data_IF_020359338812
#
_entry.id   IF_020359338812
#
_cell.length_a   1.000
_cell.length_b   1.000
_cell.length_c   1.000
_cell.angle_alpha   90.00
_cell.angle_beta   90.00
_cell.angle_gamma   90.00
#
_symmetry.space_group_name_H-M   'P 1'
#
loop_
_entity.id
_entity.type
_entity.pdbx_description
1 polymer ?
#
# COMPACT_ATOMS: atom_id res chain seq x y z
N UNK A 1 1.56 -6.11 -0.64
CA UNK A 1 2.65 -6.04 0.14
C UNK A 1 3.85 -5.42 -1.16
N UNK A 2 3.86 -4.29 -0.50
CA UNK A 2 5.22 -3.93 -1.71
C UNK A 2 7.16 -5.07 -1.43
N UNK A 3 7.07 -5.04 -2.07
CA UNK A 3 8.35 -5.77 -2.52
C UNK A 3 9.21 -4.71 -2.12
N UNK A 4 10.07 -5.04 -1.74
CA UNK A 4 10.97 -4.15 -1.75
C UNK A 4 12.40 -4.11 -2.92
N UNK A 5 12.90 -3.59 -3.71
CA UNK A 5 13.40 -4.24 -4.44
C UNK A 5 15.22 -3.63 -3.94
N UNK A 6 16.02 -4.31 -4.04
CA UNK A 6 17.83 -4.15 -3.74
C UNK A 6 18.36 -4.24 -4.90
N UNK A 7 18.88 -3.00 -5.82
CA UNK A 7 19.49 -3.24 -7.10
C UNK A 7 21.18 -3.05 -6.65
N UNK A 8 22.10 -4.28 -7.70
CA UNK A 8 23.22 -4.41 -7.67
C UNK A 8 23.70 -4.75 -9.02
N UNK A 9 24.72 -4.25 -8.86
CA UNK A 9 25.13 -4.04 -10.82
C UNK A 9 26.85 -4.81 -10.49
N UNK A 10 26.75 -5.77 -11.70
CA UNK A 10 27.99 -6.85 -11.85
C UNK A 10 28.57 -6.95 -12.75
N UNK A 11 29.76 -7.05 -12.85
CA UNK A 11 31.04 -6.87 -14.52
C UNK A 11 30.80 -8.18 -14.97
N UNK A 12 31.15 -8.05 -16.30
CA UNK A 12 31.61 -9.59 -17.06
C UNK A 12 32.68 -10.36 -16.49
N UNK A 13 33.20 -9.39 -16.12
CA UNK A 13 34.55 -10.19 -14.99
C UNK A 13 34.75 -9.91 -13.84
N UNK A 14 34.31 -10.94 -12.64
CA UNK A 14 34.23 -10.71 -11.01
C UNK A 14 35.54 -11.20 -10.79
N UNK A 15 36.93 -10.78 -10.06
CA UNK A 15 37.61 -11.10 -9.22
C UNK A 15 37.18 -12.53 -8.70
N UNK A 16 37.24 -12.94 -7.68
CA UNK A 16 36.85 -14.20 -6.86
C UNK A 16 36.52 -13.66 -5.48
N UNK A 17 37.13 -12.19 -5.29
CA UNK A 17 36.96 -11.90 -4.03
C UNK A 17 35.53 -10.86 -4.31
N UNK A 18 36.14 -9.84 -5.45
CA UNK A 18 34.59 -9.46 -5.95
C UNK A 18 32.94 -10.47 -5.79
N UNK A 19 33.16 -11.62 -6.28
CA UNK A 19 32.13 -12.67 -6.71
C UNK A 19 31.45 -12.76 -4.96
N UNK A 20 32.54 -13.12 -4.21
CA UNK A 20 32.22 -13.79 -2.57
C UNK A 20 31.36 -12.78 -2.05
N UNK A 21 32.53 -11.40 -2.14
CA UNK A 21 30.99 -9.86 -1.91
C UNK A 21 30.06 -9.64 -2.37
N UNK A 22 29.40 -9.88 -3.58
CA UNK A 22 28.33 -9.95 -4.15
C UNK A 22 27.52 -10.83 -3.32
N UNK A 23 28.06 -12.61 -3.42
CA UNK A 23 26.89 -13.07 -2.62
C UNK A 23 27.13 -13.24 -1.26
N UNK A 24 27.69 -12.75 -0.33
CA UNK A 24 27.43 -12.08 0.91
C UNK A 24 26.32 -11.45 0.79
N UNK A 25 26.09 -10.23 -0.18
CA UNK A 25 24.92 -9.07 -0.49
C UNK A 25 23.61 -9.96 -0.54
N UNK A 26 23.42 -10.46 -1.64
CA UNK A 26 22.78 -11.58 -1.87
C UNK A 26 21.88 -12.64 -1.02
N UNK A 27 22.79 -12.39 0.61
CA UNK A 27 22.44 -13.61 1.69
C UNK A 27 20.82 -13.55 2.05
N UNK A 28 20.59 -12.48 2.31
CA UNK A 28 19.47 -11.72 2.80
C UNK A 28 18.21 -11.96 2.23
N UNK A 29 18.29 -12.74 0.41
CA UNK A 29 17.06 -12.53 -0.48
C UNK A 29 16.68 -13.59 -0.55
N UNK A 30 15.52 -14.13 -0.31
CA UNK A 30 14.75 -14.85 -1.28
C UNK A 30 14.61 -15.44 -2.69
N UNK A 31 14.39 -14.24 -3.49
CA UNK A 31 14.60 -13.93 -4.61
C UNK A 31 15.42 -13.28 -5.54
N UNK A 32 16.29 -13.71 -6.28
CA UNK A 32 16.90 -12.95 -7.27
C UNK A 32 16.49 -12.60 -8.69
N UNK A 33 16.35 -12.00 -9.12
CA UNK A 33 15.73 -11.30 -10.57
C UNK A 33 17.49 -10.78 -11.36
N UNK A 34 18.06 -11.74 -12.34
CA UNK A 34 18.83 -11.19 -12.91
C UNK A 34 18.70 -11.06 -14.90
N UNK A 35 18.53 -9.43 -14.67
CA UNK A 35 19.06 -9.13 -16.10
C UNK A 35 20.16 -9.22 -16.54
N UNK A 36 20.41 -9.88 -17.67
CA UNK A 36 21.49 -10.06 -18.75
C UNK A 36 21.78 -8.99 -19.37
N UNK A 37 22.12 -7.84 -18.91
CA UNK A 37 22.51 -6.89 -19.73
C UNK A 37 24.11 -6.58 -20.95
N UNK A 38 24.90 -8.06 -20.94
CA UNK A 38 25.85 -8.71 -21.35
C UNK A 38 25.52 -8.83 -22.78
N UNK A 39 24.46 -9.41 -23.43
CA UNK A 39 22.76 -9.72 -24.08
C UNK A 39 23.82 -9.22 -25.18
N UNK A 40 24.09 -9.99 -26.36
CA UNK A 40 24.05 -9.50 -27.69
C UNK A 40 23.81 -10.54 -28.70
N UNK A 41 23.46 -10.80 -30.20
CA UNK A 41 22.76 -10.91 -31.28
C UNK A 41 24.05 -12.14 -31.82
N UNK A 42 24.91 -12.34 -31.57
CA UNK A 42 26.45 -12.52 -31.63
C UNK A 42 26.44 -14.10 -31.49
N UNK A 43 26.59 -15.10 -32.08
CA UNK A 43 26.68 -16.64 -31.97
C UNK A 43 28.32 -16.43 -31.42
N UNK A 44 29.53 -15.92 -31.93
CA UNK A 44 30.78 -15.79 -31.48
C UNK A 44 31.10 -15.22 -29.73
N UNK A 45 30.36 -14.80 -29.57
CA UNK A 45 29.67 -14.00 -28.25
C UNK A 45 29.34 -14.65 -27.31
N UNK A 46 28.85 -16.04 -27.73
CA UNK A 46 27.72 -17.26 -26.89
C UNK A 46 26.70 -16.20 -26.39
N UNK A 47 26.12 -15.45 -27.45
CA UNK A 47 24.82 -14.70 -26.79
C UNK A 47 24.71 -13.69 -25.94
N UNK A 48 26.07 -13.60 -25.37
CA UNK A 48 26.02 -12.49 -24.19
C UNK A 48 26.42 -13.68 -23.05
N UNK A 49 26.23 -14.89 -22.98
CA UNK A 49 26.44 -15.75 -21.97
C UNK A 49 28.00 -15.37 -20.66
N UNK A 50 27.72 -15.33 -20.09
CA UNK A 50 29.51 -15.63 -18.97
C UNK A 50 29.53 -16.58 -18.27
N UNK A 51 30.56 -17.25 -18.06
CA UNK A 51 30.86 -18.25 -16.87
C UNK A 51 30.39 -17.91 -15.80
N UNK A 52 30.23 -16.18 -15.22
CA UNK A 52 30.16 -15.51 -13.70
C UNK A 52 28.90 -15.58 -13.36
N UNK A 53 27.91 -15.68 -14.60
CA UNK A 53 27.01 -15.35 -14.48
C UNK A 53 26.61 -17.08 -14.31
N UNK A 54 26.98 -17.98 -14.77
CA UNK A 54 26.56 -19.24 -14.45
C UNK A 54 27.38 -20.02 -12.82
N UNK A 55 28.39 -19.58 -12.53
CA UNK A 55 29.25 -19.85 -10.99
C UNK A 55 28.16 -18.58 -9.82
N UNK A 56 27.20 -17.84 -10.26
CA UNK A 56 26.61 -16.86 -9.51
C UNK A 56 25.42 -17.71 -9.61
N UNK A 57 24.37 -18.05 -10.32
CA UNK A 57 23.09 -18.62 -10.39
C UNK A 57 23.42 -20.05 -10.05
N UNK A 58 24.42 -20.82 -10.15
CA UNK A 58 24.73 -22.19 -9.23
C UNK A 58 24.99 -21.91 -7.32
N UNK A 59 25.60 -21.05 -7.37
CA UNK A 59 26.10 -21.01 -5.96
C UNK A 59 24.42 -20.48 -5.17
N UNK A 60 23.60 -19.86 -5.72
CA UNK A 60 22.46 -19.23 -5.17
C UNK A 60 21.47 -20.57 -4.40
N UNK A 61 21.92 -21.57 -3.89
CA UNK A 61 21.03 -22.67 -3.49
C UNK A 61 19.76 -22.21 -2.41
N UNK A 62 18.17 -22.46 -2.40
CA UNK A 62 17.48 -22.75 -2.00
C UNK A 62 16.66 -20.90 -2.28
N UNK A 63 16.99 -20.67 -3.15
CA UNK A 63 16.62 -18.85 -3.24
C UNK A 63 16.28 -19.50 -4.96
N UNK A 64 14.73 -18.55 -4.94
CA UNK A 64 14.01 -18.78 -6.56
C UNK A 64 14.99 -18.05 -7.33
N UNK A 65 15.02 -18.14 -8.47
CA UNK A 65 16.21 -17.41 -10.03
C UNK A 65 15.15 -17.28 -11.10
N UNK A 66 14.89 -16.13 -10.93
CA UNK A 66 14.48 -15.29 -12.26
C UNK A 66 15.57 -14.83 -13.58
N UNK A 67 16.11 -15.52 -14.56
CA UNK A 67 16.94 -15.02 -15.13
C UNK A 67 16.42 -14.00 -16.75
N UNK A 68 16.77 -12.61 -17.15
CA UNK A 68 15.95 -12.26 -17.69
C UNK A 68 17.14 -12.39 -19.11
N UNK A 69 17.08 -12.37 -20.46
CA UNK A 69 17.87 -12.23 -21.45
C UNK A 69 16.99 -11.11 -22.72
N UNK A 70 17.73 -9.83 -22.60
CA UNK A 70 17.37 -9.37 -23.44
C UNK A 70 18.03 -9.49 -24.70
N UNK A 71 17.67 -10.82 -25.47
CA UNK A 71 18.35 -11.00 -26.82
C UNK A 71 17.52 -11.85 -27.68
N UNK A 72 18.01 -12.11 -28.68
CA UNK A 72 17.46 -13.13 -29.37
C UNK A 72 17.28 -14.25 -29.41
N UNK A 73 16.05 -15.52 -29.41
CA UNK A 73 16.16 -17.13 -28.62
C UNK A 73 17.22 -17.59 -28.68
N UNK A 74 18.09 -17.87 -29.91
CA UNK A 74 19.37 -18.92 -29.78
C UNK A 74 20.04 -18.71 -28.71
N UNK A 75 20.29 -17.81 -27.97
CA UNK A 75 21.15 -17.28 -26.43
C UNK A 75 20.18 -17.96 -25.55
N UNK A 76 19.08 -18.62 -26.02
CA UNK A 76 18.67 -19.61 -24.39
C UNK A 76 18.94 -20.71 -24.55
N UNK A 77 19.95 -21.42 -25.38
CA UNK A 77 20.52 -22.86 -25.47
C UNK A 77 21.74 -22.74 -24.27
N UNK A 78 22.28 -21.36 -24.46
CA UNK A 78 23.31 -21.37 -22.90
C UNK A 78 22.91 -21.03 -21.58
N UNK A 79 21.35 -21.04 -21.44
CA UNK A 79 20.68 -21.18 -20.19
C UNK A 79 20.09 -22.65 -19.61
N UNK A 80 19.63 -23.17 -20.59
CA UNK A 80 18.95 -24.44 -20.46
C UNK A 80 19.45 -25.49 -19.57
N UNK A 81 20.97 -25.35 -18.68
CA UNK A 81 21.73 -26.24 -18.14
C UNK A 81 21.56 -25.63 -16.21
N UNK A 82 21.23 -24.49 -16.35
CA UNK A 82 21.01 -23.58 -15.22
C UNK A 82 19.67 -23.40 -14.33
N UNK A 83 20.27 -23.12 -12.83
CA UNK A 83 19.07 -23.85 -12.09
C UNK A 83 18.20 -22.54 -11.89
N UNK A 84 17.40 -22.45 -12.89
CA UNK A 84 16.65 -21.15 -12.57
C UNK A 84 15.44 -21.52 -12.49
N UNK A 85 14.37 -20.86 -11.62
CA UNK A 85 12.97 -21.02 -11.67
C UNK A 85 11.80 -20.66 -12.86
N UNK A 86 12.60 -19.30 -13.65
CA UNK A 86 12.18 -19.01 -14.79
C UNK A 86 13.20 -18.22 -15.92
N UNK A 87 12.73 -18.40 -16.88
CA UNK A 87 13.84 -17.75 -18.07
C UNK A 87 12.79 -16.78 -18.81
N UNK A 88 13.03 -15.78 -18.91
CA UNK A 88 12.52 -14.51 -19.62
C UNK A 88 13.13 -14.06 -20.79
N UNK A 89 12.74 -14.34 -21.68
CA UNK A 89 13.08 -13.26 -23.21
C UNK A 89 12.41 -12.67 -23.44
N UNK A 90 12.96 -11.34 -23.54
CA UNK A 90 12.38 -9.91 -24.19
C UNK A 90 13.26 -9.59 -25.55
N UNK A 91 13.65 -10.14 -25.88
CA UNK A 91 14.53 -10.23 -27.75
C UNK A 91 15.44 -8.62 -27.31
N UNK A 92 15.22 -7.88 -26.95
CA UNK A 92 15.63 -6.82 -26.75
C UNK A 92 16.24 -5.71 -25.61
N UNK A 93 17.10 -5.02 -25.93
CA UNK A 93 17.66 -4.32 -24.75
C UNK A 93 17.81 -2.88 -24.87
N UNK A 94 16.59 -2.77 -24.88
CA UNK A 94 16.40 -1.27 -24.93
C UNK A 94 15.01 -0.72 -23.23
N UNK A 95 15.21 0.51 -22.97
CA UNK A 95 14.15 1.09 -22.10
C UNK A 95 13.32 0.56 -22.15
N UNK A 96 12.38 0.44 -22.96
CA UNK A 96 11.04 0.13 -23.12
C UNK A 96 11.11 -1.68 -22.76
N UNK A 97 12.16 -2.35 -23.84
CA UNK A 97 11.82 -4.13 -23.56
C UNK A 97 12.41 -4.42 -21.78
N UNK A 98 13.03 -3.20 -21.20
CA UNK A 98 13.45 -3.75 -19.85
C UNK A 98 11.84 -3.20 -18.82
N UNK A 99 11.30 -2.25 -19.38
CA UNK A 99 10.02 -1.94 -18.22
C UNK A 99 8.74 -3.32 -18.72
N UNK A 100 8.97 -3.96 -19.79
CA UNK A 100 8.30 -4.73 -20.31
C UNK A 100 8.47 -6.36 -19.20
N UNK A 101 9.75 -6.08 -19.52
CA UNK A 101 10.23 -7.48 -18.94
C UNK A 101 9.71 -7.27 -17.40
N UNK A 102 10.24 -6.11 -16.60
CA UNK A 102 9.64 -6.07 -15.11
C UNK A 102 8.16 -5.87 -15.26
N UNK A 103 7.20 -5.40 -15.93
CA UNK A 103 5.84 -5.59 -15.48
C UNK A 103 5.66 -6.91 -15.49
N UNK A 104 6.41 -7.42 -16.81
CA UNK A 104 5.85 -9.18 -16.81
C UNK A 104 6.65 -9.69 -16.04
N UNK A 105 7.58 -9.58 -15.14
CA UNK A 105 7.93 -10.43 -13.84
C UNK A 105 7.11 -10.35 -12.88
N UNK A 106 6.60 -8.53 -12.67
CA UNK A 106 5.68 -8.33 -11.25
C UNK A 106 4.22 -8.24 -11.93
N UNK A 107 3.67 -8.69 -12.77
CA UNK A 107 2.26 -9.60 -13.08
C UNK A 107 1.46 -8.49 -13.48
N UNK A 108 1.81 -7.59 -14.07
CA UNK A 108 1.95 -5.88 -14.67
C UNK A 108 1.42 -6.11 -16.07
N UNK A 109 1.47 -7.45 -16.76
CA UNK A 109 0.96 -7.36 -18.27
C UNK A 109 1.16 -9.24 -18.21
N UNK A 110 0.10 -9.89 -18.65
CA UNK A 110 -0.20 -11.20 -19.13
C UNK A 110 1.12 -11.43 -20.40
N UNK A 111 1.41 -13.10 -19.93
CA UNK A 111 2.32 -13.33 -20.76
C UNK A 111 1.49 -14.38 -21.66
N UNK A 112 1.92 -13.77 -22.63
CA UNK A 112 0.62 -15.03 -24.00
C UNK A 112 1.87 -15.95 -24.96
N UNK A 113 3.21 -14.82 -25.09
CA UNK A 113 4.02 -15.14 -26.30
C UNK A 113 4.62 -16.55 -26.25
N UNK A 114 5.00 -17.25 -27.84
CA UNK A 114 5.05 -18.22 -28.05
C UNK A 114 6.74 -18.38 -28.50
N UNK A 115 7.83 -19.16 -28.32
CA UNK A 115 8.88 -19.31 -29.14
C UNK A 115 8.56 -19.60 -30.62
N UNK A 116 8.86 -18.69 -31.50
CA UNK A 116 8.83 -18.94 -32.79
C UNK A 116 9.45 -19.47 -33.73
N UNK A 117 10.87 -20.28 -32.88
CA UNK A 117 11.73 -21.02 -33.57
C UNK A 117 12.76 -21.85 -32.78
N UNK A 118 12.93 -23.09 -33.11
CA UNK A 118 13.80 -24.17 -32.60
C UNK A 118 15.16 -23.65 -31.82
N UNK A 119 15.19 -23.54 -30.70
CA UNK A 119 16.61 -23.21 -30.19
C UNK A 119 17.38 -24.30 -29.89
N UNK A 120 17.18 -25.53 -29.43
CA UNK A 120 17.44 -26.87 -28.90
C UNK A 120 16.37 -27.75 -28.77
N UNK A 121 16.51 -29.29 -28.48
CA UNK A 121 15.76 -29.94 -27.68
C UNK A 121 15.01 -29.32 -26.39
N UNK A 122 15.45 -28.78 -26.03
CA UNK A 122 14.78 -28.04 -24.30
C UNK A 122 13.94 -26.87 -24.24
N UNK A 123 14.53 -26.28 -26.09
CA UNK A 123 13.34 -25.10 -26.05
C UNK A 123 12.97 -25.38 -27.23
N UNK A 124 12.01 -26.45 -28.11
CA UNK A 124 11.78 -26.12 -29.18
C UNK A 124 10.69 -25.15 -29.77
N UNK A 125 10.00 -24.80 -31.23
CA UNK A 125 9.08 -24.05 -31.39
C UNK A 125 7.79 -23.96 -30.43
N UNK A 126 7.02 -22.66 -30.20
CA UNK A 126 5.91 -23.39 -29.82
C UNK A 126 6.54 -22.89 -27.79
N UNK A 127 7.57 -23.43 -27.64
CA UNK A 127 8.09 -23.41 -25.94
C UNK A 127 7.30 -21.68 -25.52
N UNK A 128 6.89 -22.19 -24.13
CA UNK A 128 6.44 -20.79 -23.36
C UNK A 128 5.35 -21.32 -22.56
N UNK A 129 5.30 -20.32 -21.27
CA UNK A 129 4.37 -20.17 -20.30
C UNK A 129 3.23 -19.03 -20.72
N UNK A 130 1.72 -19.51 -20.41
CA UNK A 130 1.20 -18.33 -20.14
C UNK A 130 0.49 -17.74 -18.83
N UNK A 131 1.29 -16.76 -18.39
CA UNK A 131 0.41 -16.10 -16.85
C UNK A 131 -0.48 -15.08 -17.46
N UNK A 132 -1.35 -14.85 -16.41
CA UNK A 132 -2.47 -14.17 -15.83
C UNK A 132 -1.61 -12.65 -15.81
N UNK A 133 -1.86 -11.40 -15.99
CA UNK A 133 -1.96 -10.44 -15.67
C UNK A 133 -2.73 -10.36 -14.18
N UNK A 134 -2.15 -9.86 -13.07
CA UNK A 134 -2.09 -10.08 -11.56
C UNK A 134 -2.23 -8.64 -10.86
N UNK A 135 -1.49 -7.77 -11.46
CA UNK A 135 -1.76 -6.51 -11.31
C UNK A 135 -2.07 -5.32 -12.07
N UNK A 136 -2.11 -4.31 -11.78
CA UNK A 136 -2.42 -2.79 -12.83
C UNK A 136 -1.09 -2.51 -13.49
N UNK A 137 -1.10 -2.42 -15.28
CA UNK A 137 0.36 -2.45 -15.54
C UNK A 137 0.37 -0.97 -15.67
N UNK A 138 1.61 -0.31 -16.43
CA UNK A 138 2.02 1.31 -16.66
C UNK A 138 1.91 1.33 -17.77
N UNK A 139 1.33 2.34 -18.58
CA UNK A 139 1.27 2.56 -19.79
C UNK A 139 1.03 4.37 -20.32
N UNK A 140 1.26 3.92 -21.85
CA UNK A 140 1.14 5.73 -21.99
C UNK A 140 -0.52 6.80 -21.78
N UNK A 141 -0.71 7.91 -21.82
CA UNK A 141 -2.50 7.65 -22.08
C UNK A 141 -2.76 7.91 -22.96
N UNK A 142 -1.72 7.75 -23.90
CA UNK A 142 -2.51 7.69 -25.66
C UNK A 142 -2.87 6.14 -26.05
N UNK A 143 -2.21 5.12 -25.38
CA UNK A 143 -2.68 3.31 -25.43
C UNK A 143 -4.44 3.56 -24.66
N UNK A 144 -4.09 4.04 -23.43
CA UNK A 144 -5.60 4.41 -22.84
C UNK A 144 -6.80 5.76 -23.57
N UNK A 145 -6.76 5.89 -25.16
CA UNK A 145 -6.84 7.01 -25.54
C UNK A 145 -7.26 8.31 -24.92
N UNK A 146 -6.39 8.50 -24.28
CA UNK A 146 -6.58 10.12 -23.62
C UNK A 146 -5.44 10.71 -24.03
N UNK A 147 -5.49 12.07 -24.44
CA UNK A 147 -4.90 13.15 -24.34
C UNK A 147 -3.81 13.69 -23.18
N UNK A 148 -2.30 13.24 -23.64
CA UNK A 148 -1.21 13.55 -22.53
C UNK A 148 -1.18 15.30 -22.43
N UNK A 149 -1.53 15.96 -23.34
CA UNK A 149 -1.23 17.48 -23.08
C UNK A 149 -2.76 18.08 -22.35
N UNK A 150 -3.83 17.51 -22.14
CA UNK A 150 -4.91 17.44 -21.33
C UNK A 150 -4.65 17.58 -19.91
N UNK A 151 -3.96 16.14 -19.89
CA UNK A 151 -3.41 15.34 -18.41
C UNK A 151 -2.41 16.86 -17.96
N UNK A 152 -1.65 17.62 -18.65
CA UNK A 152 -0.77 18.69 -18.16
C UNK A 152 -2.05 19.70 -17.07
N UNK A 153 -3.03 19.59 -16.94
CA UNK A 153 -3.98 20.44 -16.45
C UNK A 153 -3.85 19.83 -15.03
N UNK A 154 -3.53 18.50 -14.36
CA UNK A 154 -3.71 18.14 -13.51
C UNK A 154 -2.01 18.91 -12.74
N UNK A 155 -1.14 18.90 -13.18
CA UNK A 155 -0.05 18.84 -12.96
C UNK A 155 -0.18 20.52 -12.14
N UNK A 156 -0.73 21.74 -13.05
CA UNK A 156 -1.20 22.78 -12.84
C UNK A 156 -2.00 22.77 -11.50
N UNK A 157 -3.18 22.18 -11.55
CA UNK A 157 -3.70 22.15 -10.27
C UNK A 157 -3.27 21.60 -8.90
N UNK A 158 -2.59 20.81 -8.87
CA UNK A 158 -1.09 19.99 -8.00
C UNK A 158 -0.65 20.86 -7.24
N UNK A 159 -0.01 22.08 -8.73
CA UNK A 159 1.40 22.93 -8.16
C UNK A 159 0.52 24.29 -7.54
N UNK A 160 -0.46 24.79 -8.04
CA UNK A 160 -1.23 25.80 -7.27
C UNK A 160 -2.10 25.42 -6.26
N UNK A 161 -2.45 24.29 -5.75
CA UNK A 161 -2.62 23.67 -4.39
C UNK A 161 -1.35 23.73 -3.67
N UNK A 162 -0.12 23.44 -3.95
CA UNK A 162 0.83 23.28 -3.39
C UNK A 162 1.18 24.56 -2.76
N UNK A 163 1.11 25.93 -4.07
CA UNK A 163 1.58 27.49 -3.95
C UNK A 163 0.69 27.83 -3.11
N UNK A 164 -0.88 27.47 -3.40
CA UNK A 164 -1.53 28.64 -2.10
C UNK A 164 -1.40 27.98 -0.86
N UNK A 165 -0.51 27.18 -0.29
CA UNK A 165 -0.88 26.40 1.38
C UNK A 165 -1.84 25.38 1.23
N UNK A 166 -2.24 24.83 0.36
CA UNK A 166 -4.00 24.01 0.41
C UNK A 166 -3.16 22.46 1.04
N UNK A 167 -2.17 22.34 0.55
CA UNK A 167 -1.51 21.03 1.06
C UNK A 167 0.24 21.24 1.06
N UNK A 168 0.87 20.44 2.02
CA UNK A 168 1.95 20.60 1.87
C UNK A 168 2.51 20.27 0.55
N UNK A 169 2.00 18.78 -0.21
CA UNK A 169 2.06 18.24 -1.27
C UNK A 169 0.86 17.13 -1.19
N UNK A 170 0.98 16.42 -2.56
CA UNK A 170 -0.20 15.30 -3.27
C UNK A 170 0.68 14.24 -3.97
N UNK A 171 -0.01 12.89 -3.88
CA UNK A 171 0.17 12.07 -4.84
C UNK A 171 -0.91 12.39 -5.73
N UNK A 172 -0.43 11.93 -6.75
CA UNK A 172 -1.87 11.40 -8.26
C UNK A 172 -1.73 10.39 -9.00
N UNK A 173 -2.47 9.32 -9.03
CA UNK A 173 -2.42 8.16 -9.59
C UNK A 173 -3.69 7.51 -10.09
N UNK A 174 -3.27 8.01 -11.36
CA UNK A 174 -4.84 7.45 -12.54
C UNK A 174 -4.58 6.18 -13.37
N UNK A 175 -5.65 5.94 -13.17
CA UNK A 175 -5.64 4.46 -13.89
C UNK A 175 -6.76 4.65 -14.56
N UNK A 176 -7.28 3.28 -16.15
CA UNK A 176 -7.69 3.07 -16.68
C UNK A 176 -7.79 1.37 -17.26
N UNK A 177 -9.34 0.85 -17.25
CA UNK A 177 -9.13 -0.45 -17.78
C UNK A 177 -8.09 -1.28 -17.54
N UNK A 178 -7.31 -1.17 -16.15
CA UNK A 178 -6.28 -1.75 -15.19
C UNK A 178 -4.81 -0.93 -15.67
N UNK A 179 -4.83 -0.07 -16.33
CA UNK A 179 -3.38 0.48 -17.04
C UNK A 179 -3.53 1.90 -15.83
N UNK A 180 -2.36 2.07 -15.18
CA UNK A 180 -1.46 3.24 -14.80
C UNK A 180 -0.69 3.94 -16.16
N UNK A 181 -1.93 5.22 -16.47
CA UNK A 181 -1.49 6.07 -17.21
C UNK A 181 -0.92 7.43 -16.71
N UNK A 182 -1.13 7.31 -15.16
CA UNK A 182 -0.85 9.06 -14.58
C UNK A 182 -0.21 8.56 -13.13
N UNK A 183 1.01 8.88 -12.55
CA UNK A 183 1.52 8.69 -11.64
C UNK A 183 2.61 9.52 -10.72
N UNK A 184 1.96 10.50 -10.53
CA UNK A 184 2.88 11.86 -9.90
C UNK A 184 2.85 12.09 -8.55
N UNK A 185 4.08 12.83 -8.03
CA UNK A 185 4.11 13.54 -7.00
C UNK A 185 4.59 14.86 -6.62
N UNK A 186 4.02 16.02 -6.49
CA UNK A 186 4.20 17.57 -6.09
C UNK A 186 4.01 17.89 -4.80
N UNK A 187 5.31 18.58 -4.23
CA UNK A 187 5.43 19.40 -3.12
C UNK A 187 6.30 18.45 -2.48
N UNK A 188 5.80 18.87 -0.95
CA UNK A 188 7.32 18.65 0.12
C UNK A 188 6.11 17.29 1.14
N UNK A 189 6.44 16.60 2.29
CA UNK A 189 6.02 15.86 3.37
C UNK A 189 5.59 16.93 4.35
N UNK A 190 6.24 18.15 3.88
CA UNK A 190 5.72 19.26 5.33
C UNK A 190 5.81 20.89 4.78
N UNK A 191 4.88 21.86 5.01
CA UNK A 191 5.92 23.14 4.88
C UNK A 191 7.25 23.95 4.85
N UNK A 192 7.46 22.86 5.89
CA UNK A 192 9.04 23.33 5.94
C UNK A 192 10.03 22.50 4.58
N UNK A 193 9.65 21.71 3.91
CA UNK A 193 10.12 21.91 2.34
C UNK A 193 11.35 20.91 2.56
N UNK A 194 11.67 19.94 3.56
CA UNK A 194 12.62 19.38 4.07
C UNK A 194 12.90 17.58 3.33
N UNK A 195 11.66 17.50 2.77
CA UNK A 195 11.51 16.22 2.44
C UNK A 195 10.63 16.17 1.42
N UNK A 196 10.93 16.08 -0.15
CA UNK A 196 10.45 16.22 -1.43
C UNK A 196 9.19 15.02 -1.43
N UNK A 197 7.77 14.97 -2.32
CA UNK A 197 6.82 13.62 -2.31
C UNK A 197 7.41 13.00 -3.06
N UNK A 198 7.90 11.52 -3.11
CA UNK A 198 7.55 10.91 -4.03
C UNK A 198 6.59 9.86 -4.24
N UNK A 199 6.43 9.01 -5.08
CA UNK A 199 5.37 8.17 -5.47
C UNK A 199 5.19 6.63 -4.84
N UNK A 200 6.44 6.99 -4.23
CA UNK A 200 6.52 5.64 -3.45
C UNK A 200 6.32 6.28 -2.11
N UNK A 201 5.88 6.78 -1.59
CA UNK A 201 5.43 7.39 -0.27
C UNK A 201 4.14 6.96 0.11
N UNK A 202 3.94 6.24 1.48
CA UNK A 202 2.71 5.80 2.39
C UNK A 202 2.13 6.63 2.92
N UNK A 203 0.84 7.00 2.37
CA UNK A 203 -0.06 7.72 2.87
C UNK A 203 -1.22 7.21 4.19
N UNK A 204 -0.98 7.85 5.18
CA UNK A 204 -2.65 7.42 6.24
C UNK A 204 -3.59 7.24 4.93
N UNK A 205 -4.35 6.39 4.85
CA UNK A 205 -5.53 6.13 4.46
C UNK A 205 -7.34 6.92 5.34
N UNK A 206 -6.84 7.30 6.50
CA UNK A 206 -8.21 7.86 6.74
C UNK A 206 -9.35 7.15 6.54
N UNK A 207 -10.31 7.90 6.25
CA UNK A 207 -11.31 7.04 5.93
C UNK A 207 -11.33 6.06 4.64
N UNK A 208 -10.38 6.09 4.13
CA UNK A 208 -10.62 5.00 2.93
C UNK A 208 -10.59 3.62 3.89
N UNK A 209 -9.85 3.73 4.81
CA UNK A 209 -9.71 2.41 5.43
C UNK A 209 -11.25 2.01 5.49
N UNK A 210 -12.04 2.68 5.69
CA UNK A 210 -13.51 2.05 5.35
C UNK A 210 -14.32 1.58 4.43
N UNK A 211 -13.76 1.21 3.55
CA UNK A 211 -13.76 0.63 2.03
C UNK A 211 -12.77 -0.23 1.53
N UNK A 212 -11.39 0.17 2.05
CA UNK A 212 -10.20 -1.02 1.74
C UNK A 212 -10.26 -2.05 2.92
N UNK A 213 -10.51 -1.59 4.40
CA UNK A 213 -10.33 -3.03 5.40
C UNK A 213 -11.99 -3.61 5.79
N UNK A 214 -13.00 -2.37 6.26
CA UNK A 214 -13.37 -3.07 6.91
C UNK A 214 -15.00 -3.56 6.66
N UNK A 215 -14.94 -2.87 5.04
CA UNK A 215 -16.55 -3.21 4.51
C UNK A 215 -15.98 -4.46 3.63
N UNK A 216 -14.54 -4.86 2.89
CA UNK A 216 -14.21 -6.39 2.31
C UNK A 216 -14.27 -6.87 3.75
N UNK A 217 -13.77 -7.09 4.86
CA UNK A 217 -14.03 -7.93 5.94
C UNK A 217 -15.57 -8.04 6.08
N UNK A 218 -16.38 -7.26 5.91
CA UNK A 218 -17.58 -7.79 6.28
C UNK A 218 -18.44 -8.12 4.62
N UNK A 219 -18.12 -7.80 3.68
CA UNK A 219 -18.25 -8.92 2.55
C UNK A 219 -18.35 -9.93 2.33
N UNK A 220 -17.14 -10.64 3.03
CA UNK A 220 -16.16 -12.11 3.20
C UNK A 220 -16.91 -12.66 4.26
N UNK A 221 -17.57 -12.10 5.47
CA UNK A 221 -18.11 -12.38 6.25
C UNK A 221 -19.70 -12.84 5.94
N UNK A 222 -20.32 -12.06 5.09
CA UNK A 222 -21.51 -12.12 4.69
C UNK A 222 -21.74 -13.26 3.58
N UNK A 223 -20.69 -13.51 2.61
CA UNK A 223 -20.37 -14.25 1.27
C UNK A 223 -20.54 -16.22 2.09
N UNK A 224 -19.30 -15.75 3.58
CA UNK A 224 -19.60 -16.88 3.89
C UNK A 224 -20.65 -17.07 4.97
N UNK A 225 -21.88 -16.75 4.94
CA UNK A 225 -22.82 -16.24 5.75
C UNK A 225 -22.85 -16.35 7.40
N UNK A 226 -21.61 -15.79 7.85
CA UNK A 226 -21.64 -15.62 9.25
C UNK A 226 -22.03 -14.26 9.65
N UNK A 227 -21.79 -13.35 8.12
CA UNK A 227 -22.80 -12.35 9.33
C UNK A 227 -23.71 -12.02 7.66
N UNK A 228 -25.44 -11.88 8.35
CA UNK A 228 -26.69 -10.98 7.76
C UNK A 228 -26.90 -9.55 7.67
N UNK A 229 -26.80 -9.04 7.06
CA UNK A 229 -26.99 -7.32 6.72
C UNK A 229 -28.21 -6.96 7.12
N UNK A 230 -29.39 -7.84 7.20
CA UNK A 230 -30.40 -7.57 7.58
C UNK A 230 -30.87 -7.37 9.60
N UNK A 231 -30.12 -8.56 10.14
CA UNK A 231 -29.82 -8.80 11.27
C UNK A 231 -29.04 -7.56 12.03
N UNK A 232 -29.93 -7.43 13.29
CA UNK A 232 -28.91 -6.44 13.87
C UNK A 232 -27.63 -6.16 14.06
N UNK A 233 -27.16 -5.50 14.48
CA UNK A 233 -25.18 -5.21 14.60
C UNK A 233 -25.38 -6.17 16.28
N UNK A 234 -26.11 -6.37 17.15
CA UNK A 234 -25.79 -6.20 18.08
C UNK A 234 -25.59 -8.17 18.49
N UNK A 235 -26.16 -8.79 17.38
CA UNK A 235 -26.26 -9.60 17.06
C UNK A 235 -24.15 -10.52 16.99
N UNK A 236 -23.72 -9.69 16.26
CA UNK A 236 -22.61 -10.06 15.99
C UNK A 236 -21.63 -9.31 17.06
N UNK A 237 -22.04 -8.09 17.80
CA UNK A 237 -21.55 -7.42 18.95
C UNK A 237 -22.33 -7.17 20.54
N UNK A 238 -22.18 -8.32 21.03
CA UNK A 238 -23.37 -8.41 22.08
C UNK A 238 -23.14 -7.20 23.13
N UNK A 239 -22.10 -6.61 23.28
CA UNK A 239 -21.94 -4.91 24.70
C UNK A 239 -23.00 -4.06 23.55
N UNK A 240 -23.55 -3.98 22.46
CA UNK A 240 -24.78 -3.19 21.84
C UNK A 240 -26.07 -3.51 22.60
N UNK A 241 -26.28 -5.04 22.98
CA UNK A 241 -27.54 -4.92 23.96
C UNK A 241 -28.16 -4.43 24.90
N UNK A 242 -27.35 -4.16 25.39
CA UNK A 242 -27.62 -3.04 26.48
C UNK A 242 -27.74 -1.51 26.36
N UNK A 243 -27.43 -1.36 25.02
CA UNK A 243 -27.64 0.03 24.98
C UNK A 243 -28.87 0.69 23.71
N UNK A 244 -29.29 1.82 23.33
CA UNK A 244 -30.40 1.99 22.43
C UNK A 244 -30.03 1.71 21.39
N UNK A 245 -28.37 1.36 20.83
CA UNK A 245 -28.30 0.73 19.41
C UNK A 245 -28.33 -0.64 19.20
N UNK A 246 -29.05 -1.65 20.11
CA UNK A 246 -29.30 -2.72 19.84
C UNK A 246 -30.21 -3.26 19.17
N UNK A 247 -30.89 -2.48 18.43
CA UNK A 247 -31.95 -2.83 17.10
C UNK A 247 -31.38 -2.04 15.94
N UNK A 248 -30.54 -1.68 15.42
CA UNK A 248 -29.19 -0.95 14.60
C UNK A 248 -28.64 -2.40 13.58
N UNK A 249 -29.35 -2.27 12.18
CA UNK A 249 -28.73 -3.34 11.33
C UNK A 249 -27.45 -3.45 10.85
N UNK A 250 -26.98 -4.21 10.84
CA UNK A 250 -25.65 -4.04 9.47
C UNK A 250 -25.59 -3.52 8.19
N UNK A 251 -26.90 -3.48 7.86
CA UNK A 251 -26.91 -2.54 6.39
C UNK A 251 -27.53 -0.95 7.52
N UNK A 252 -27.76 -0.91 8.04
CA UNK A 252 -28.22 0.54 8.40
C UNK A 252 -26.60 1.29 8.88
N UNK A 253 -26.10 0.55 9.28
CA UNK A 253 -24.47 0.99 9.89
C UNK A 253 -23.84 1.13 8.60
N UNK A 254 -23.69 0.25 7.52
CA UNK A 254 -23.24 0.19 6.68
C UNK A 254 -23.22 1.70 5.17
N UNK A 255 -24.68 1.93 5.47
CA UNK A 255 -25.42 3.08 4.42
C UNK A 255 -25.14 4.49 5.29
N UNK A 256 -24.63 4.51 6.40
CA UNK A 256 -24.61 5.93 7.38
C UNK A 256 -25.86 6.37 7.80
N UNK A 257 -27.18 5.03 7.96
CA UNK A 257 -28.52 5.98 8.08
C UNK A 257 -28.78 4.75 9.41
N UNK A 258 -28.09 4.22 10.17
CA UNK A 258 -28.10 4.37 11.71
C UNK A 258 -28.54 5.18 12.95
N UNK A 259 -28.61 6.12 12.24
CA UNK A 259 -28.95 7.77 13.64
C UNK A 259 -27.61 7.73 14.47
N UNK A 260 -26.70 6.85 13.93
CA UNK A 260 -25.43 7.30 14.67
C UNK A 260 -24.33 8.54 14.62
N UNK A 261 -24.12 8.99 15.59
CA UNK A 261 -23.39 10.68 15.70
C UNK A 261 -22.36 10.37 14.41
N UNK A 262 -21.93 11.81 13.93
CA UNK A 262 -21.16 11.51 12.85
C UNK A 262 -19.53 11.09 13.48
N UNK A 263 -19.02 11.71 14.31
CA UNK A 263 -17.92 11.64 15.21
C UNK A 263 -18.47 11.82 16.39
N UNK A 264 -17.08 11.43 17.76
CA UNK A 264 -16.85 11.94 19.05
C UNK A 264 -15.65 12.71 19.37
N UNK A 265 -15.39 13.69 19.91
CA UNK A 265 -13.63 14.30 20.10
C UNK A 265 -12.90 14.01 20.72
N UNK A 266 -12.97 12.28 20.53
CA UNK A 266 -12.33 11.42 22.06
C UNK A 266 -10.75 11.82 21.82
N UNK A 267 -10.32 12.37 20.95
CA UNK A 267 -8.36 12.90 21.21
C UNK A 267 -8.54 14.17 22.21
N UNK A 268 -9.64 15.18 22.39
CA UNK A 268 -9.64 16.31 22.72
C UNK A 268 -10.13 16.10 24.43
N UNK A 269 -10.18 14.90 25.07
CA UNK A 269 -10.51 14.08 26.12
C UNK A 269 -9.00 13.37 26.67
N UNK A 270 -8.48 13.10 26.01
CA UNK A 270 -7.15 12.63 26.37
C UNK A 270 -6.05 14.16 26.18
N UNK A 271 -6.63 15.08 26.29
CA UNK A 271 -5.60 15.87 26.48
C UNK A 271 -5.98 16.66 27.79
N UNK A 272 -4.33 16.69 29.10
CA UNK A 272 -4.70 17.16 30.32
C UNK A 272 -5.12 19.28 30.13
N UNK A 273 -6.37 19.28 29.93
CA UNK A 273 -6.37 20.91 30.11
C UNK A 273 -5.92 21.47 31.36
N UNK A 274 -4.87 21.09 32.44
CA UNK A 274 -4.44 22.04 32.95
C UNK A 274 -2.91 22.33 32.22
N UNK A 275 -2.54 21.50 31.32
CA UNK A 275 -1.49 21.49 30.33
C UNK A 275 -1.43 22.73 29.31
N UNK A 276 -2.91 23.54 29.22
CA UNK A 276 -3.11 24.04 27.98
C UNK A 276 -2.47 25.92 28.41
N UNK A 277 -1.80 26.43 27.87
CA UNK A 277 -1.86 27.88 28.40
C UNK A 277 -3.03 29.00 27.68
N UNK A 278 -4.12 28.09 27.73
CA UNK A 278 -5.14 28.78 26.93
C UNK A 278 -6.22 28.15 26.07
N UNK A 279 -7.33 28.45 26.00
CA UNK A 279 -8.06 27.31 25.18
C UNK A 279 -7.31 26.59 23.80
N UNK A 280 -7.56 25.59 23.57
CA UNK A 280 -7.38 24.16 22.80
C UNK A 280 -7.77 25.23 21.21
N UNK A 281 -9.07 26.03 21.22
CA UNK A 281 -9.44 26.50 19.88
C UNK A 281 -9.62 27.41 20.09
N UNK A 282 -9.45 27.93 18.87
CA UNK A 282 -9.97 29.85 18.69
C UNK A 282 -10.58 29.83 17.66
N UNK A 283 -11.35 30.88 17.13
CA UNK A 283 -11.50 31.31 16.19
C UNK A 283 -10.65 32.70 15.16
N UNK A 284 -9.57 33.14 15.97
CA UNK A 284 -8.65 33.33 15.60
C UNK A 284 -7.42 33.23 15.87
N UNK A 285 -6.32 33.40 15.16
CA UNK A 285 -4.95 33.41 15.50
C UNK A 285 -4.54 34.52 16.87
N UNK A 286 -3.98 33.45 17.69
CA UNK A 286 -3.53 34.00 18.66
C UNK A 286 -2.00 34.00 19.41
N UNK A 287 -1.20 34.27 20.26
CA UNK A 287 0.05 33.81 20.74
C UNK A 287 0.46 32.44 21.20
N UNK A 288 -0.75 31.47 21.60
CA UNK A 288 -0.80 30.11 21.89
C UNK A 288 -1.56 29.46 20.37
N UNK A 289 -2.51 29.18 20.16
CA UNK A 289 -2.90 29.07 18.59
C UNK A 289 -2.85 29.73 17.48
N UNK A 290 -1.60 28.78 16.90
CA UNK A 290 -0.98 29.68 15.90
C UNK A 290 -1.27 28.61 14.68
N UNK A 291 -1.46 27.08 14.71
CA UNK A 291 -1.81 26.52 14.02
C UNK A 291 -2.95 26.28 13.04
N UNK A 292 -3.61 27.10 11.86
CA UNK A 292 -4.89 26.88 11.41
C UNK A 292 -5.45 25.18 10.42
N UNK A 293 -6.34 24.98 11.48
CA UNK A 293 -6.85 23.79 11.40
C UNK A 293 -7.93 23.82 9.75
N UNK A 294 -8.41 24.95 9.83
CA UNK A 294 -9.42 25.22 8.95
C UNK A 294 -9.60 26.89 9.00
N UNK A 295 -10.98 27.05 8.45
CA UNK A 295 -11.12 28.58 8.23
C UNK A 295 -11.96 28.95 9.64
N UNK A 296 -11.91 30.27 10.27
CA UNK A 296 -11.86 30.38 11.86
C UNK A 296 -11.62 29.40 12.78
N UNK A 297 -10.90 28.10 12.65
CA UNK A 297 -10.44 27.34 13.41
C UNK A 297 -8.60 27.37 13.40
N UNK A 298 -8.16 27.86 14.72
CA UNK A 298 -6.78 27.60 15.47
C UNK A 298 -6.59 26.70 16.52
N UNK A 299 -6.23 26.20 16.10
CA UNK A 299 -5.45 25.41 17.31
C UNK A 299 -3.71 25.40 18.66
N UNK A 300 -3.97 25.12 19.37
CA UNK A 300 -2.89 25.26 20.25
C UNK A 300 -2.49 23.78 20.49
N UNK A 301 -1.16 23.83 19.70
CA UNK A 301 -0.23 22.31 19.99
C UNK A 301 0.43 22.24 21.38
N UNK A 302 0.35 23.24 22.17
CA UNK A 302 1.44 23.00 23.81
C UNK A 302 0.66 22.11 24.43
N UNK A 303 -0.05 21.70 24.43
CA UNK A 303 -0.65 20.60 25.40
C UNK A 303 0.14 18.83 25.86
N UNK A 304 -0.06 18.61 26.72
CA UNK A 304 0.08 17.62 27.08
C UNK A 304 -1.08 16.37 27.22
N UNK A 305 -1.12 14.78 27.02
CA UNK A 305 -1.99 13.93 27.16
C UNK A 305 -2.13 13.77 28.70
N UNK A 306 -3.05 13.30 29.29
CA UNK A 306 -3.31 12.81 30.34
C UNK A 306 -2.49 11.72 30.76
N UNK A 307 -2.21 11.12 31.89
CA UNK A 307 -1.70 9.82 32.10
C UNK A 307 -2.44 8.97 31.65
N UNK A 308 -2.22 7.72 31.44
CA UNK A 308 -2.74 6.56 30.90
C UNK A 308 -4.07 7.22 30.32
N UNK A 309 -4.05 7.81 28.96
CA UNK A 309 -4.47 7.68 27.78
C UNK A 309 -3.37 7.63 26.95
N UNK A 310 -2.69 8.26 25.38
CA UNK A 310 -2.31 8.39 24.68
C UNK A 310 -0.51 9.16 24.91
N UNK A 311 0.57 8.87 24.27
CA UNK A 311 1.39 9.50 24.13
C UNK A 311 2.17 9.48 23.28
N UNK A 312 3.00 10.39 22.64
CA UNK A 312 3.89 11.04 21.46
C UNK A 312 5.05 10.31 21.63
N UNK A 313 5.44 9.44 22.80
CA UNK A 313 6.86 8.72 23.13
C UNK A 313 6.25 7.49 23.53
N UNK A 314 7.06 6.39 23.38
CA UNK A 314 7.19 5.43 24.88
C UNK A 314 7.32 5.26 26.33
N UNK A 315 6.05 4.58 26.66
CA UNK A 315 6.07 4.62 27.82
C UNK A 315 6.01 3.18 28.42
N UNK A 316 6.38 2.55 29.77
CA UNK A 316 6.12 1.40 30.35
C UNK A 316 4.03 1.10 30.03
N UNK A 317 3.79 0.20 29.63
CA UNK A 317 2.44 -0.25 30.05
C UNK A 317 1.77 0.24 28.56
N UNK A 318 2.24 1.46 27.72
CA UNK A 318 1.51 1.93 26.45
C UNK A 318 1.80 0.40 25.18
N UNK A 319 0.95 0.38 24.63
CA UNK A 319 1.28 0.04 22.87
C UNK A 319 1.30 1.03 21.63
N UNK A 320 2.15 0.46 21.13
CA UNK A 320 2.41 1.20 19.73
C UNK A 320 1.36 0.82 19.00
N UNK A 321 1.08 2.47 17.97
CA UNK A 321 -0.62 2.46 17.28
C UNK A 321 -0.02 2.97 16.03
N UNK A 322 0.65 4.02 15.83
CA UNK A 322 1.56 4.47 14.75
C UNK A 322 2.72 5.14 14.93
N UNK A 323 3.83 5.53 14.13
CA UNK A 323 5.10 6.59 14.45
C UNK A 323 4.20 7.69 15.52
N UNK A 324 4.98 7.82 16.49
CA UNK A 324 4.99 8.71 17.31
C UNK A 324 3.44 8.82 18.11
N UNK A 325 2.83 7.84 18.07
CA UNK A 325 1.51 7.51 18.87
C UNK A 325 1.67 6.41 19.65
N UNK A 326 1.55 6.11 20.84
CA UNK A 326 1.30 5.14 22.01
C UNK A 326 -0.36 5.26 22.64
N UNK A 327 -0.81 4.08 22.89
CA UNK A 327 -2.05 4.61 23.81
C UNK A 327 -1.80 3.19 25.11
N UNK A 328 -2.63 3.78 25.63
CA UNK A 328 -2.40 2.84 27.06
C UNK A 328 -4.02 2.06 26.97
N UNK A 329 -3.35 0.46 27.16
CA UNK A 329 -4.98 -0.43 26.66
C UNK A 329 -6.05 0.05 27.39
N UNK A 330 -6.00 0.19 28.77
CA UNK A 330 -7.20 0.60 29.42
C UNK A 330 -8.27 1.86 28.68
N UNK A 331 -7.45 2.66 27.89
CA UNK A 331 -8.19 3.81 27.07
C UNK A 331 -8.71 3.86 26.04
N UNK A 332 -8.72 1.87 25.72
CA UNK A 332 -9.50 1.77 24.16
C UNK A 332 -10.56 1.30 24.48
N UNK A 333 -10.80 0.88 26.13
CA UNK A 333 -12.18 1.01 26.86
C UNK A 333 -13.07 2.09 27.07
N UNK A 334 -12.62 2.94 27.82
CA UNK A 334 -12.77 4.88 27.62
C UNK A 334 -13.54 4.80 26.08
N UNK A 335 -12.71 4.54 24.91
CA UNK A 335 -13.42 4.66 23.68
C UNK A 335 -14.33 4.21 23.43
N UNK A 336 -14.65 2.85 23.62
CA UNK A 336 -15.52 2.18 23.35
C UNK A 336 -16.74 2.13 23.94
N UNK A 337 -16.33 2.47 25.57
CA UNK A 337 -18.03 3.05 26.19
C UNK A 337 -18.29 4.21 26.09
N UNK A 338 -17.54 5.25 25.44
CA UNK A 338 -17.83 6.22 24.84
C UNK A 338 -19.04 6.24 23.72
N UNK A 339 -18.45 5.60 22.69
CA UNK A 339 -18.86 5.26 21.60
C UNK A 339 -20.52 4.24 21.84
N UNK A 340 -20.37 3.20 22.51
CA UNK A 340 -21.70 2.53 22.86
C UNK A 340 -22.36 3.35 23.52
N UNK A 341 -22.14 4.36 24.69
CA UNK A 341 -23.30 5.26 25.51
C UNK A 341 -23.42 6.74 24.65
N UNK A 342 -22.67 7.09 23.52
CA UNK A 342 -23.31 8.12 22.73
C UNK A 342 -24.67 7.60 22.30
N UNK A 343 -25.73 8.77 22.34
CA UNK A 343 -27.04 9.05 22.09
C UNK A 343 -27.56 8.75 20.21
N UNK A 344 -28.69 7.87 19.95
CA UNK A 344 -29.12 7.71 18.27
C UNK A 344 -29.74 8.55 18.66
N UNK A 345 -29.38 9.38 17.16
CA UNK A 345 -30.72 10.27 16.70
C UNK A 345 -31.31 9.71 16.47
N UNK A 346 -32.96 9.63 16.78
CA UNK A 346 -34.19 9.05 16.74
C UNK A 346 -34.89 8.68 14.98
N UNK A 347 -33.94 9.82 14.64
CA UNK A 347 -34.13 10.07 12.72
C UNK A 347 -33.33 9.32 12.25
N UNK A 348 -33.59 8.18 11.73
CA UNK A 348 -32.60 7.43 10.85
C UNK A 348 -31.81 8.02 9.39
N UNK A 349 -31.97 9.30 9.22
CA UNK A 349 -31.68 9.89 7.97
C UNK A 349 -29.70 9.41 7.79
N UNK A 350 -29.79 9.81 6.62
CA UNK A 350 -28.17 9.52 6.23
C UNK A 350 -27.16 10.46 7.14
N UNK A 351 -26.79 10.13 7.48
CA UNK A 351 -25.50 11.18 8.53
C UNK A 351 -23.88 10.19 8.12
N UNK A 352 -23.27 10.45 7.72
CA UNK A 352 -21.87 9.58 7.43
C UNK A 352 -21.40 9.81 9.48
N UNK A 353 -21.29 8.56 9.58
CA UNK A 353 -20.85 8.47 10.65
C UNK A 353 -19.35 7.62 10.54
N UNK A 354 -18.42 7.67 11.34
CA UNK A 354 -16.89 7.21 12.00
C UNK A 354 -17.71 6.09 12.66
N UNK A 355 -18.26 6.08 13.57
CA UNK A 355 -19.12 5.44 15.10
C UNK A 355 -19.25 4.01 14.74
N UNK A 356 -19.66 4.02 13.34
CA UNK A 356 -20.93 2.97 12.70
C UNK A 356 -19.28 1.82 12.13
N UNK A 357 -18.75 2.77 11.35
CA UNK A 357 -17.09 2.04 11.21
C UNK A 357 -16.29 1.44 12.04
N UNK A 358 -16.42 1.71 12.81
CA UNK A 358 -15.60 1.45 13.98
C UNK A 358 -16.46 0.66 14.83
N UNK A 359 -17.50 0.24 15.05
CA UNK A 359 -18.93 -0.81 15.79
C UNK A 359 -18.73 -2.50 14.81
N UNK A 360 -18.65 -2.12 13.44
CA UNK A 360 -18.01 -3.03 12.65
C UNK A 360 -17.03 -3.37 12.59
N UNK A 361 -16.09 -2.62 12.94
CA UNK A 361 -14.91 -3.58 12.84
C UNK A 361 -14.90 -4.36 14.66
N UNK A 362 -15.71 -3.88 15.64
CA UNK A 362 -15.51 -4.72 16.43
C UNK A 362 -16.80 -5.90 16.01
N UNK A 363 -17.47 -5.69 15.67
CA UNK A 363 -18.41 -7.24 15.28
C UNK A 363 -17.31 -8.14 14.21
N UNK A 364 -16.15 -7.54 13.35
CA UNK A 364 -15.21 -8.20 12.23
C UNK A 364 -15.06 -8.83 13.51
N UNK A 365 -14.18 -8.29 15.05
CA UNK A 365 -13.03 -9.04 15.54
C UNK A 365 -13.62 -9.90 16.61
N UNK A 366 -15.17 -9.63 16.93
CA UNK A 366 -15.92 -10.96 17.84
C UNK A 366 -16.29 -11.94 16.96
N UNK A 367 -16.77 -11.67 15.73
CA UNK A 367 -17.23 -12.66 15.53
C UNK A 367 -15.95 -13.71 14.36
N UNK A 368 -14.54 -12.81 14.34
CA UNK A 368 -13.29 -13.46 13.61
C UNK A 368 -12.26 -14.33 15.14
N UNK A 369 -12.68 -13.23 15.99
CA UNK A 369 -11.75 -13.55 17.26
C UNK A 369 -10.09 -13.04 16.82
N UNK A 370 -10.34 -12.15 15.80
CA UNK A 370 -9.03 -11.70 15.26
C UNK A 370 -9.46 -10.69 14.91
N UNK A 371 -7.99 -9.11 15.51
CA UNK A 371 -8.13 -8.12 15.13
C UNK A 371 -8.08 -7.87 13.37
N UNK A 372 -8.67 -7.04 13.12
CA UNK A 372 -9.03 -6.42 11.77
C UNK A 372 -7.34 -6.62 11.02
N UNK A 373 -6.93 -5.68 11.23
CA UNK A 373 -5.33 -5.77 10.71
C UNK A 373 -4.77 -7.34 10.60
N UNK A 374 -5.37 -8.30 11.39
CA UNK A 374 -5.14 -9.47 11.35
C UNK A 374 -5.93 -10.24 10.26
N UNK A 375 -7.08 -10.09 10.57
CA UNK A 375 -8.31 -10.58 9.66
C UNK A 375 -8.00 -10.07 7.43
N UNK A 376 -7.71 -8.76 7.77
CA UNK A 376 -7.66 -8.33 6.63
C UNK A 376 -5.77 -8.57 5.84
N UNK A 377 -5.14 -9.05 6.54
CA UNK A 377 -3.79 -9.74 6.25
C UNK A 377 -4.18 -11.37 5.60
N UNK A 378 -5.15 -11.94 6.22
CA UNK A 378 -4.89 -14.07 5.98
C UNK A 378 -6.04 -13.85 4.91
N UNK A 379 -7.13 -13.18 4.91
CA UNK A 379 -8.13 -13.28 3.84
C UNK A 379 -7.89 -12.36 2.35
#
# INVERSE_FOLDING_TARGET
>A
RQTQVTHFVANKKLSDEELRNLQKKLQPFNCIIIYNNLSTNSAQKDFGYSPVLDTLIRQQTGKRIILCHPGIPYGLASYASLPTDALLLSYENHLYAQQYAAQAIFGGIAMTARLPVCVNPDYPAGTGIQTPKTRLSYTSPEMCRLDSEKLAKIDSICQLAVQAHATPGCQVLIAKDGNIFYNKAFGHHTYKQTTPNKTSDIYDLASVTKITATLPAIIKLYDSRKINLAAPLSDYYPPLKETDKKDITVQEVLCHNAGLKTFLPLFTDAIDPKSLPGPLFTSKRTAHNTTRLKDRLYVNLNYRFKDSTVSNSPKPGYKYMEPGLYMFPAYQDTIRSCILHSPLNPKKEYAYSDLGFILLKFAVEHVTEKSLDQYCQEE
#
